data_IF_316401094680
#
_entry.id   IF_316401094680
#
_cell.length_a   1.000
_cell.length_b   1.000
_cell.length_c   1.000
_cell.angle_alpha   90.00
_cell.angle_beta   90.00
_cell.angle_gamma   90.00
#
_symmetry.space_group_name_H-M   'P 1'
#
loop_
_entity.id
_entity.type
_entity.pdbx_description
1 polymer ?
#
# COMPACT_ATOMS: atom_id res chain seq x y z
N UNK A 1 -36.68 52.42 24.35
CA UNK A 1 -36.32 50.60 24.69
C UNK A 1 -35.66 50.36 23.18
N UNK A 2 -34.27 50.45 23.04
CA UNK A 2 -34.36 49.77 21.22
C UNK A 2 -33.81 48.73 21.18
N UNK A 3 -35.15 47.51 20.92
CA UNK A 3 -34.28 46.00 20.41
C UNK A 3 -34.68 45.76 19.17
N UNK A 4 -33.60 46.52 19.04
CA UNK A 4 -33.44 46.43 17.40
C UNK A 4 -31.88 45.43 16.70
N UNK A 5 -32.36 44.50 16.56
CA UNK A 5 -31.36 43.81 15.22
C UNK A 5 -30.22 42.62 15.65
N UNK A 6 -30.23 42.22 16.57
CA UNK A 6 -29.45 40.87 16.57
C UNK A 6 -29.72 39.51 16.17
N UNK A 7 -30.98 39.55 16.38
CA UNK A 7 -31.23 38.13 15.65
C UNK A 7 -31.24 38.03 14.17
N UNK A 8 -31.15 39.37 13.64
CA UNK A 8 -31.58 39.37 11.90
C UNK A 8 -29.92 39.84 11.27
N UNK A 9 -28.79 40.45 12.20
CA UNK A 9 -27.45 39.79 12.08
C UNK A 9 -26.68 39.01 12.52
N UNK A 10 -27.34 38.45 12.81
CA UNK A 10 -26.53 36.98 12.79
C UNK A 10 -27.08 36.10 11.97
N UNK A 11 -28.67 36.09 11.40
CA UNK A 11 -29.09 35.17 10.38
C UNK A 11 -28.42 36.12 9.08
N UNK A 12 -28.17 37.30 8.96
CA UNK A 12 -26.97 37.80 7.52
C UNK A 12 -25.89 37.61 8.25
N UNK A 13 -24.91 37.66 9.03
CA UNK A 13 -23.43 37.17 9.16
C UNK A 13 -23.70 35.66 9.12
N UNK A 14 -24.44 34.33 9.31
CA UNK A 14 -24.21 33.30 9.23
C UNK A 14 -24.43 32.56 7.64
N UNK A 15 -25.23 33.55 7.24
CA UNK A 15 -25.44 33.15 6.06
C UNK A 15 -24.52 33.59 5.38
N UNK A 16 -23.33 35.00 5.28
CA UNK A 16 -22.40 35.59 4.74
C UNK A 16 -21.31 34.61 5.03
N UNK A 17 -21.10 33.62 6.00
CA UNK A 17 -19.94 33.16 6.47
C UNK A 17 -20.61 31.55 5.64
N UNK A 18 -21.70 31.05 6.07
CA UNK A 18 -22.23 30.18 4.41
C UNK A 18 -21.60 29.51 3.83
N UNK A 19 -21.98 31.24 2.81
CA UNK A 19 -21.81 31.13 1.57
C UNK A 19 -20.58 31.53 0.85
N UNK A 20 -20.04 32.05 2.02
CA UNK A 20 -18.23 32.80 1.26
C UNK A 20 -17.78 32.14 2.23
N UNK A 21 -16.99 31.08 3.28
CA UNK A 21 -16.30 30.45 4.09
C UNK A 21 -16.46 29.19 3.92
N UNK A 22 -17.86 28.55 3.77
CA UNK A 22 -17.43 27.29 4.30
C UNK A 22 -16.98 26.36 3.07
N UNK A 23 -17.96 26.73 1.78
CA UNK A 23 -17.17 26.17 0.36
C UNK A 23 -15.68 25.86 0.27
N UNK A 24 -15.28 27.30 0.90
CA UNK A 24 -13.88 27.18 0.79
C UNK A 24 -12.78 26.54 1.87
N UNK A 25 -13.07 26.39 3.32
CA UNK A 25 -12.52 25.30 3.87
C UNK A 25 -13.48 24.06 3.68
N UNK A 26 -14.51 23.40 3.10
CA UNK A 26 -14.47 22.17 2.60
C UNK A 26 -13.48 22.02 1.36
N UNK A 27 -13.22 22.70 0.91
CA UNK A 27 -12.29 22.76 -0.58
C UNK A 27 -10.81 22.03 0.28
N UNK A 28 -10.56 23.11 1.28
CA UNK A 28 -9.15 22.95 1.86
C UNK A 28 -9.16 21.60 2.60
N UNK A 29 -10.19 21.25 3.22
CA UNK A 29 -10.40 19.75 3.85
C UNK A 29 -9.97 18.37 3.11
N UNK A 30 -11.04 18.66 1.92
CA UNK A 30 -10.65 17.98 0.45
C UNK A 30 -9.53 17.64 0.27
N UNK A 31 -9.06 19.11 -0.07
CA UNK A 31 -7.47 18.65 -0.67
C UNK A 31 -6.50 18.17 0.18
N UNK A 32 -6.62 18.47 1.79
CA UNK A 32 -5.71 17.33 3.05
C UNK A 32 -6.12 16.32 2.56
N UNK A 33 -7.47 15.84 2.51
CA UNK A 33 -7.73 14.35 2.51
C UNK A 33 -7.73 12.98 1.30
N UNK A 34 -7.61 14.35 0.26
CA UNK A 34 -7.26 13.69 -1.24
C UNK A 34 -5.66 13.52 -1.22
N UNK A 35 -4.74 14.57 -0.54
CA UNK A 35 -3.20 14.40 -0.75
C UNK A 35 -2.84 13.28 0.12
N UNK A 36 -3.33 13.32 1.54
CA UNK A 36 -3.18 11.95 2.45
C UNK A 36 -3.83 10.61 1.44
N UNK A 37 -4.74 10.44 0.78
CA UNK A 37 -5.01 9.17 0.13
C UNK A 37 -3.92 8.87 -0.90
N UNK A 38 -3.58 9.64 -1.79
CA UNK A 38 -2.53 10.12 -3.18
C UNK A 38 -1.10 9.49 -2.34
N UNK A 39 -0.87 9.69 -1.45
CA UNK A 39 0.30 9.49 -0.86
C UNK A 39 0.32 7.76 -0.18
N UNK A 40 -0.66 7.71 0.46
CA UNK A 40 -1.02 6.21 0.70
C UNK A 40 -1.03 5.54 -0.34
N UNK A 41 -1.57 5.66 -1.63
CA UNK A 41 -1.60 4.74 -2.91
C UNK A 41 -0.19 4.65 -3.84
N UNK A 42 0.28 6.03 -3.52
CA UNK A 42 1.38 6.06 -4.06
C UNK A 42 3.04 5.36 -3.40
N UNK A 43 2.74 5.05 -1.86
CA UNK A 43 3.46 4.25 -0.87
C UNK A 43 3.21 2.96 -0.89
N UNK A 44 1.84 2.66 -0.99
CA UNK A 44 1.70 1.05 -1.30
C UNK A 44 2.35 0.86 -2.88
N UNK A 45 1.92 1.36 -3.47
CA UNK A 45 2.55 0.99 -5.20
C UNK A 45 3.92 0.75 -4.96
N UNK A 46 4.73 1.70 -4.30
CA UNK A 46 6.46 1.85 -4.80
C UNK A 46 6.88 0.52 -3.62
N UNK A 47 6.27 -0.16 -2.38
CA UNK A 47 6.32 -1.11 -1.99
C UNK A 47 6.12 -2.31 -2.36
N UNK A 48 5.30 -2.34 -3.41
CA UNK A 48 4.51 -3.50 -4.31
C UNK A 48 6.24 -3.51 -5.18
N UNK A 49 6.74 -2.41 -6.15
CA UNK A 49 7.25 -2.52 -7.37
C UNK A 49 8.53 -2.98 -6.65
N UNK A 50 9.15 -2.40 -5.14
CA UNK A 50 10.64 -3.18 -4.94
C UNK A 50 10.46 -4.73 -4.41
N UNK A 51 9.55 -5.01 -3.73
CA UNK A 51 9.28 -6.27 -4.06
C UNK A 51 9.40 -7.27 -5.24
N UNK A 52 8.62 -6.59 -6.19
CA UNK A 52 8.61 -7.45 -7.35
C UNK A 52 9.94 -7.17 -8.55
N UNK A 53 10.75 -6.30 -8.02
CA UNK A 53 11.91 -5.92 -8.42
C UNK A 53 13.22 -7.10 -8.08
N UNK A 54 13.39 -7.58 -6.61
CA UNK A 54 13.68 -8.13 -6.03
C UNK A 54 13.09 -9.92 -7.12
N UNK A 55 11.81 -10.28 -7.18
CA UNK A 55 11.17 -11.65 -7.42
C UNK A 55 11.52 -11.34 -8.99
N UNK A 56 10.80 -10.47 -10.05
CA UNK A 56 11.25 -11.23 -11.55
C UNK A 56 11.91 -11.16 -11.97
N UNK A 57 13.28 -10.59 -11.50
CA UNK A 57 14.68 -10.90 -12.03
C UNK A 57 15.06 -12.38 -12.05
N UNK A 58 14.89 -12.71 -10.92
CA UNK A 58 15.60 -14.25 -10.44
C UNK A 58 14.27 -15.39 -10.55
N UNK A 59 13.32 -14.91 -10.71
CA UNK A 59 12.09 -16.35 -10.38
C UNK A 59 11.38 -16.17 -11.82
N UNK A 60 11.81 -14.65 -12.54
CA UNK A 60 11.05 -15.05 -14.09
C UNK A 60 11.31 -15.12 -15.32
N UNK A 61 12.76 -14.76 -15.19
CA UNK A 61 14.04 -14.47 -16.35
C UNK A 61 14.01 -15.34 -17.79
N UNK A 62 13.53 -16.43 -17.08
CA UNK A 62 13.61 -17.46 -18.45
C UNK A 62 14.73 -18.14 -18.43
N UNK A 63 15.62 -17.34 -17.51
CA UNK A 63 16.97 -17.96 -17.78
C UNK A 63 17.43 -18.65 -16.75
N UNK A 64 18.34 -19.67 -17.16
CA UNK A 64 19.38 -20.67 -15.85
C UNK A 64 19.58 -19.68 -15.03
N UNK A 65 19.49 -20.12 -13.32
CA UNK A 65 19.57 -19.15 -12.41
C UNK A 65 20.08 -20.47 -11.84
N UNK A 66 21.20 -19.92 -10.75
CA UNK A 66 22.06 -20.30 -9.65
C UNK A 66 21.62 -20.56 -8.34
N UNK A 67 21.13 -21.84 -8.33
CA UNK A 67 20.76 -22.10 -6.29
C UNK A 67 20.92 -20.59 -5.62
N UNK A 68 22.23 -20.31 -5.44
CA UNK A 68 23.00 -19.63 -4.22
C UNK A 68 22.00 -17.95 -4.99
N UNK A 69 22.10 -18.01 -6.03
CA UNK A 69 21.49 -16.68 -6.51
C UNK A 69 19.30 -16.25 -5.89
N UNK A 70 19.08 -17.53 -6.27
CA UNK A 70 17.89 -18.15 -5.80
C UNK A 70 17.66 -18.48 -4.38
N UNK A 71 18.17 -18.67 -3.58
CA UNK A 71 18.09 -18.55 -1.71
C UNK A 71 18.63 -16.85 -1.49
N UNK A 72 19.28 -15.84 -2.14
CA UNK A 72 19.58 -14.82 -2.07
C UNK A 72 18.41 -13.98 -1.82
N UNK A 73 18.11 -13.91 -3.48
CA UNK A 73 16.52 -13.02 -3.68
C UNK A 73 15.55 -13.57 -2.86
N UNK A 74 15.76 -14.72 -2.47
CA UNK A 74 14.32 -15.17 -1.30
C UNK A 74 14.49 -14.58 -0.11
N UNK A 75 15.82 -14.96 0.45
CA UNK A 75 15.81 -14.09 1.96
C UNK A 75 15.84 -12.56 1.62
N UNK A 76 16.28 -11.76 0.67
CA UNK A 76 15.90 -10.06 0.58
C UNK A 76 14.52 -10.26 0.14
N UNK A 77 13.39 -10.99 -0.50
CA UNK A 77 12.00 -11.09 -1.17
C UNK A 77 11.35 -10.81 0.83
N UNK A 78 12.00 -11.71 1.69
CA UNK A 78 11.11 -12.03 3.07
C UNK A 78 11.93 -10.56 4.08
N UNK A 79 13.11 -10.41 3.74
CA UNK A 79 13.55 -9.70 4.73
C UNK A 79 12.40 -8.17 4.56
N UNK A 80 12.57 -7.90 2.80
CA UNK A 80 12.02 -6.59 2.70
C UNK A 80 10.06 -6.49 2.72
N UNK A 81 9.48 -7.94 2.36
CA UNK A 81 8.13 -7.85 3.08
C UNK A 81 7.85 -8.09 4.43
N UNK A 82 8.71 -8.22 5.51
CA UNK A 82 8.54 -8.24 6.65
C UNK A 82 8.75 -6.90 7.43
N UNK A 83 10.14 -6.18 6.77
CA UNK A 83 10.20 -4.74 6.92
C UNK A 83 9.17 -3.65 6.55
N UNK A 84 8.42 -4.12 5.70
CA UNK A 84 7.44 -3.08 5.07
C UNK A 84 6.12 -3.49 6.03
N UNK A 85 5.57 -4.74 5.93
CA UNK A 85 4.88 -4.99 7.08
C UNK A 85 4.78 -4.13 8.99
N UNK A 86 6.01 -4.31 8.92
CA UNK A 86 6.32 -4.11 10.40
C UNK A 86 6.24 -2.03 10.19
N UNK A 87 7.14 -1.56 9.06
CA UNK A 87 6.73 -0.25 9.06
C UNK A 87 5.60 0.17 8.65
N UNK A 88 4.74 -0.39 7.89
CA UNK A 88 3.58 0.01 7.62
C UNK A 88 2.28 -0.96 7.84
N UNK A 89 2.03 -1.19 8.97
CA UNK A 89 0.80 -1.99 9.58
C UNK A 89 -0.09 -1.64 8.78
N UNK A 90 -0.92 -2.74 8.18
CA UNK A 90 -2.34 -2.52 7.67
C UNK A 90 -2.24 -1.98 6.12
N UNK A 91 -1.62 -1.75 5.33
CA UNK A 91 -0.89 -1.08 3.72
C UNK A 91 -1.40 -1.87 2.90
N UNK A 92 -1.18 -3.50 3.53
CA UNK A 92 -1.53 -4.33 2.15
C UNK A 92 -2.54 -5.09 2.21
N UNK A 93 -3.42 -5.42 1.45
CA UNK A 93 -4.98 -6.17 1.36
C UNK A 93 -4.30 -7.42 2.28
N UNK A 94 -5.28 -7.64 3.26
CA UNK A 94 -5.50 -8.82 3.97
C UNK A 94 -4.94 -9.76 3.92
N UNK A 95 -5.83 -10.52 2.85
CA UNK A 95 -5.58 -11.90 2.01
C UNK A 95 -4.57 -12.07 1.37
N UNK A 96 -4.12 -10.77 0.60
CA UNK A 96 -2.29 -11.23 -0.26
C UNK A 96 -1.40 -11.39 0.80
N UNK A 97 -1.90 -10.11 1.96
CA UNK A 97 -0.51 -10.32 2.76
C UNK A 97 -0.43 -11.91 3.46
N UNK A 98 -1.21 -12.19 3.41
CA UNK A 98 -1.33 -14.24 4.48
C UNK A 98 -1.05 -14.63 3.36
N UNK A 99 -1.64 -15.15 2.18
CA UNK A 99 -0.98 -15.59 1.25
C UNK A 99 0.44 -15.58 1.01
N UNK A 100 0.96 -14.37 0.52
CA UNK A 100 2.42 -14.41 0.31
C UNK A 100 2.86 -14.39 1.74
N UNK A 101 2.64 -14.54 2.79
CA UNK A 101 3.05 -14.79 3.92
C UNK A 101 3.59 -16.05 4.55
N UNK A 102 2.28 -16.95 4.15
CA UNK A 102 1.92 -18.18 4.02
C UNK A 102 3.41 -18.75 3.17
N UNK A 103 3.37 -18.68 1.45
CA UNK A 103 4.33 -19.06 0.65
C UNK A 103 5.76 -18.36 1.01
N UNK A 104 6.03 -17.39 1.82
CA UNK A 104 7.40 -17.16 2.29
C UNK A 104 7.68 -18.46 3.42
N UNK A 105 7.09 -18.17 3.92
CA UNK A 105 7.08 -18.95 5.25
C UNK A 105 7.66 -20.54 5.08
N UNK A 106 6.69 -21.05 3.97
CA UNK A 106 6.99 -22.81 3.56
C UNK A 106 8.58 -22.63 3.36
N UNK A 107 9.58 -21.55 3.23
CA UNK A 107 10.58 -22.05 2.22
C UNK A 107 10.96 -21.87 0.99
N UNK A 108 11.96 -21.47 0.23
CA UNK A 108 12.49 -21.70 -0.90
C UNK A 108 12.57 -23.22 -1.17
N UNK A 109 13.48 -24.00 -0.27
CA UNK A 109 14.01 -25.06 -0.33
C UNK A 109 12.91 -25.79 0.88
N UNK A 110 12.41 -26.98 0.24
CA UNK A 110 11.64 -28.06 0.93
C UNK A 110 12.18 -29.39 0.57
N UNK A 111 12.97 -30.14 1.93
CA UNK A 111 13.51 -31.69 1.51
C UNK A 111 14.57 -31.58 0.99
N UNK A 112 15.26 -30.46 0.47
CA UNK A 112 16.57 -30.31 -0.76
C UNK A 112 15.97 -30.22 -1.76
N UNK A 113 14.69 -29.99 -2.63
CA UNK A 113 14.39 -29.38 -3.38
C UNK A 113 13.47 -28.20 -3.70
N UNK A 114 13.82 -27.29 -4.84
CA UNK A 114 13.07 -26.11 -5.08
C UNK A 114 11.73 -26.71 -4.55
N UNK A 115 10.97 -25.56 -3.67
CA UNK A 115 9.60 -25.56 -3.54
C UNK A 115 8.94 -25.46 -4.97
N UNK A 116 8.24 -26.19 -4.88
CA UNK A 116 7.29 -26.33 -6.61
C UNK A 116 6.89 -24.73 -6.81
N UNK A 117 5.73 -24.59 -5.79
CA UNK A 117 5.20 -22.83 -5.74
C UNK A 117 6.22 -21.86 -6.41
N UNK A 118 7.28 -21.75 -6.36
CA UNK A 118 8.17 -21.08 -6.82
C UNK A 118 8.12 -21.51 -8.68
N UNK A 119 7.84 -22.52 -8.60
CA UNK A 119 7.68 -22.66 -10.39
C UNK A 119 6.44 -22.21 -10.91
N UNK A 120 5.38 -21.58 -9.85
CA UNK A 120 4.39 -20.30 -10.87
C UNK A 120 4.53 -19.26 -10.54
N UNK A 121 5.60 -18.49 -11.45
CA UNK A 121 6.41 -17.58 -10.81
C UNK A 121 4.55 -16.15 -11.22
N UNK A 122 4.15 -16.13 -12.21
CA UNK A 122 2.73 -15.66 -12.45
C UNK A 122 1.48 -15.70 -11.26
N UNK A 123 1.68 -16.80 -10.62
CA UNK A 123 0.66 -16.53 -9.45
C UNK A 123 1.37 -15.80 -8.05
N UNK A 124 2.59 -16.31 -7.84
CA UNK A 124 3.45 -15.27 -6.87
C UNK A 124 3.56 -13.51 -7.55
N UNK A 125 3.85 -13.31 -8.31
CA UNK A 125 3.59 -12.24 -9.23
C UNK A 125 2.38 -11.35 -9.12
N UNK A 126 1.02 -12.23 -9.07
CA UNK A 126 -0.11 -11.77 -9.01
C UNK A 126 -1.07 -11.45 -7.54
N UNK A 127 0.10 -12.49 -6.59
CA UNK A 127 0.13 -12.37 -5.24
C UNK A 127 0.74 -10.68 -4.58
N UNK A 128 1.87 -10.22 -5.08
CA UNK A 128 2.40 -9.11 -4.94
C UNK A 128 1.75 -7.97 -5.50
N UNK A 129 1.32 -8.00 -6.63
CA UNK A 129 0.83 -7.31 -7.13
C UNK A 129 -1.13 -6.94 -6.82
N UNK A 130 -1.42 -7.98 -5.45
CA UNK A 130 -2.60 -7.85 -4.84
C UNK A 130 -2.35 -6.98 -2.94
N UNK A 131 -1.12 -6.93 -2.87
CA UNK A 131 -0.85 -6.72 -1.87
C UNK A 131 -1.55 -5.38 -1.87
#
# INVERSE_FOLDING_TARGET
MFFVNDIVWWKISLNGLMNGWIPGILTFLLGLLFSKILDHRKLKQKLKNDILEIFIPVFNSGESISMPMADEAYRKLIATFNAYKRIYPGMFDREAERKLGELLSEGFIVDGEINKKFFEPDTIQDLIKGL
#
